data_IF_021968438835
#
_entry.id   IF_021968438835
#
_cell.length_a   1.000
_cell.length_b   1.000
_cell.length_c   1.000
_cell.angle_alpha   90.00
_cell.angle_beta   90.00
_cell.angle_gamma   90.00
#
_symmetry.space_group_name_H-M   'P 1'
#
loop_
_entity.id
_entity.type
_entity.pdbx_description
1 polymer ?
#
# COMPACT_ATOMS: atom_id res chain seq x y z
N UNK A 1 -17.83 9.68 6.95
CA UNK A 1 -16.87 8.70 7.78
C UNK A 1 -17.59 7.74 6.70
N UNK A 2 -16.34 6.60 6.91
CA UNK A 2 -17.12 5.79 6.32
C UNK A 2 -17.38 4.31 7.01
N UNK A 3 -18.33 3.93 6.45
CA UNK A 3 -19.55 3.30 7.29
C UNK A 3 -18.58 1.36 7.48
N UNK A 4 -18.06 1.28 6.64
CA UNK A 4 -17.60 0.12 6.57
C UNK A 4 -16.31 0.26 7.55
N UNK A 5 -15.74 0.84 7.85
CA UNK A 5 -14.60 1.17 8.63
C UNK A 5 -15.28 1.23 9.92
N UNK A 6 -16.03 1.98 10.21
CA UNK A 6 -16.94 1.57 11.61
C UNK A 6 -17.34 0.31 11.82
N UNK A 7 -18.00 -0.53 11.26
CA UNK A 7 -18.05 -2.17 11.22
C UNK A 7 -16.98 -2.57 11.32
N UNK A 8 -15.97 -2.63 10.29
CA UNK A 8 -14.74 -2.91 11.41
C UNK A 8 -14.08 -2.80 12.62
N UNK A 9 -13.90 -1.52 13.23
CA UNK A 9 -13.53 -1.19 14.29
C UNK A 9 -14.47 -1.52 15.48
N UNK A 10 -15.51 -1.61 15.16
CA UNK A 10 -16.80 -2.01 16.34
C UNK A 10 -16.41 -3.75 16.47
N UNK A 11 -15.91 -4.39 15.02
CA UNK A 11 -15.74 -6.02 15.52
C UNK A 11 -13.79 -6.36 16.53
N UNK A 12 -13.52 -5.67 15.89
CA UNK A 12 -11.59 -5.31 16.86
C UNK A 12 -12.12 -5.12 18.13
N UNK A 13 -12.65 -4.09 18.37
CA UNK A 13 -13.10 -4.12 20.01
C UNK A 13 -14.22 -4.74 20.66
N UNK A 14 -15.28 -5.68 19.57
CA UNK A 14 -15.76 -6.92 20.32
C UNK A 14 -14.92 -8.22 20.62
N UNK A 15 -13.88 -8.56 19.88
CA UNK A 15 -12.89 -9.76 19.85
C UNK A 15 -11.80 -8.93 21.02
N UNK A 16 -11.34 -7.98 21.19
CA UNK A 16 -10.37 -7.52 22.55
C UNK A 16 -11.18 -7.92 23.38
N UNK A 17 -12.29 -7.16 23.85
CA UNK A 17 -13.07 -7.37 24.93
C UNK A 17 -13.59 -8.67 25.21
N UNK A 18 -13.90 -9.74 24.56
CA UNK A 18 -14.04 -11.07 24.91
C UNK A 18 -13.02 -11.86 25.11
N UNK A 19 -11.87 -11.38 24.59
CA UNK A 19 -10.10 -12.22 25.35
C UNK A 19 -10.13 -11.32 26.48
N UNK A 20 -10.29 -9.95 27.19
CA UNK A 20 -10.21 -9.47 27.94
C UNK A 20 -11.07 -9.86 29.43
N UNK A 21 -12.50 -10.36 28.93
CA UNK A 21 -13.07 -11.14 29.76
C UNK A 21 -12.65 -12.19 30.04
N UNK A 22 -12.44 -13.12 28.97
CA UNK A 22 -11.86 -14.54 29.12
C UNK A 22 -10.62 -15.06 29.99
N UNK A 23 -9.54 -13.91 29.69
CA UNK A 23 -8.50 -13.73 30.79
C UNK A 23 -8.90 -13.20 32.30
N UNK A 24 -10.28 -12.58 32.66
CA UNK A 24 -10.57 -12.12 34.05
C UNK A 24 -11.16 -12.83 34.36
N UNK A 25 -11.97 -13.90 33.67
CA UNK A 25 -12.84 -15.31 34.58
C UNK A 25 -11.83 -16.09 34.95
N UNK A 26 -10.32 -16.32 34.23
CA UNK A 26 -9.55 -17.40 34.59
C UNK A 26 -8.62 -16.95 35.81
N UNK A 27 -8.75 -15.67 36.28
CA UNK A 27 -7.89 -15.52 37.66
C UNK A 27 -6.55 -14.93 37.63
N UNK A 28 -5.69 -14.14 38.20
CA UNK A 28 -4.65 -13.54 37.81
C UNK A 28 -3.29 -14.67 38.02
N UNK A 29 -3.66 -15.85 38.56
CA UNK A 29 -2.98 -16.28 38.55
C UNK A 29 -2.04 -16.66 37.21
N UNK A 30 -1.89 -15.77 36.05
CA UNK A 30 -1.92 -15.95 34.77
C UNK A 30 -0.62 -16.59 34.33
N UNK A 31 -0.87 -17.87 33.87
CA UNK A 31 0.85 -18.10 33.23
C UNK A 31 1.41 -17.36 31.83
N UNK A 32 2.40 -17.28 31.16
CA UNK A 32 2.58 -16.50 29.92
C UNK A 32 1.74 -16.55 29.36
N UNK A 33 1.26 -17.49 28.72
CA UNK A 33 0.34 -17.48 27.40
C UNK A 33 -1.16 -17.25 27.60
N UNK A 34 -1.73 -16.18 28.58
CA UNK A 34 -2.51 -15.78 28.71
C UNK A 34 -2.50 -14.03 28.58
N UNK A 35 -1.56 -13.78 28.89
CA UNK A 35 -1.30 -12.24 28.23
C UNK A 35 -0.95 -12.47 26.50
N UNK A 36 -0.45 -13.45 26.08
CA UNK A 36 0.52 -13.77 24.46
C UNK A 36 -0.76 -14.09 23.85
N UNK A 37 -2.52 -13.99 24.43
CA UNK A 37 -3.85 -14.47 23.88
C UNK A 37 -4.48 -12.85 23.59
N UNK A 38 -4.17 -12.13 24.76
CA UNK A 38 -4.68 -11.04 25.04
C UNK A 38 -4.23 -10.27 23.77
N UNK A 39 -2.57 -10.04 23.95
CA UNK A 39 -1.82 -9.30 23.18
C UNK A 39 -2.45 -9.60 21.59
N UNK A 40 -2.15 -10.84 21.42
CA UNK A 40 -2.69 -11.00 20.03
C UNK A 40 -4.38 -11.03 19.49
N UNK A 41 -5.45 -11.13 20.37
CA UNK A 41 -6.28 -10.68 20.45
C UNK A 41 -6.84 -9.01 20.48
N UNK A 42 -5.64 -8.09 20.74
CA UNK A 42 -5.66 -7.21 20.92
C UNK A 42 -4.74 -6.32 19.94
N UNK A 43 -4.60 -6.92 18.77
CA UNK A 43 -2.92 -6.25 18.14
C UNK A 43 -3.70 -5.57 17.38
N UNK A 44 -4.50 -5.90 16.41
CA UNK A 44 -5.10 -4.79 15.69
C UNK A 44 -5.36 -3.22 16.30
N UNK A 45 -6.25 -3.09 16.98
CA UNK A 45 -6.42 -2.08 17.82
C UNK A 45 -5.47 -1.38 18.19
N UNK A 46 -4.56 -2.07 19.00
CA UNK A 46 -3.35 -1.69 19.28
C UNK A 46 -2.13 -1.14 18.71
N UNK A 47 -2.09 -2.01 17.67
CA UNK A 47 -1.54 -1.20 16.27
C UNK A 47 -1.52 0.34 15.59
N UNK A 48 -2.99 0.23 15.57
CA UNK A 48 -3.57 1.50 15.05
C UNK A 48 -3.32 3.08 16.16
N UNK A 49 -3.39 2.46 17.37
CA UNK A 49 -2.97 3.61 18.36
C UNK A 49 -1.97 3.53 18.14
N UNK A 50 -1.00 1.99 18.12
CA UNK A 50 0.51 2.36 18.68
C UNK A 50 0.75 3.62 17.15
N UNK A 51 0.36 3.17 16.28
CA UNK A 51 0.95 4.12 14.85
C UNK A 51 0.57 5.25 15.05
N UNK A 52 -0.88 5.62 15.65
CA UNK A 52 -1.05 7.26 15.67
C UNK A 52 0.23 7.90 16.63
N UNK A 53 0.52 7.05 17.85
CA UNK A 53 1.19 7.81 18.96
C UNK A 53 2.35 7.70 18.73
N UNK A 54 3.32 6.91 17.98
CA UNK A 54 4.26 6.32 18.23
C UNK A 54 4.89 6.18 16.56
N UNK A 55 4.39 6.24 15.91
CA UNK A 55 4.64 5.98 14.30
C UNK A 55 5.55 6.74 14.13
N UNK A 56 5.76 8.35 14.47
CA UNK A 56 6.80 9.20 14.15
C UNK A 56 8.17 8.75 14.63
N UNK A 57 8.02 7.90 15.63
CA UNK A 57 9.13 7.71 16.45
C UNK A 57 9.61 6.23 15.52
N UNK A 58 9.86 5.45 14.83
CA UNK A 58 10.19 4.48 13.87
C UNK A 58 10.71 5.03 12.96
N UNK A 59 12.11 4.95 13.26
CA UNK A 59 13.40 5.40 12.48
C UNK A 59 13.92 4.17 11.92
N UNK A 60 13.57 2.82 12.01
CA UNK A 60 14.11 1.50 11.32
C UNK A 60 13.43 1.50 10.18
N UNK A 61 14.26 1.76 8.98
CA UNK A 61 14.14 1.28 7.54
C UNK A 61 13.79 0.11 7.35
N UNK A 62 14.58 -0.78 8.34
CA UNK A 62 14.80 -2.28 7.99
C UNK A 62 13.01 -2.86 8.14
N UNK A 63 12.18 -2.46 8.68
CA UNK A 63 10.44 -2.69 8.55
C UNK A 63 9.85 -3.39 7.92
N UNK A 64 10.47 -1.99 6.75
CA UNK A 64 9.71 -2.21 5.58
C UNK A 64 10.50 -2.19 4.50
N UNK A 65 11.87 -2.39 4.42
CA UNK A 65 12.53 -2.79 3.85
C UNK A 65 13.18 -4.61 3.66
N UNK A 66 13.10 -5.11 4.62
CA UNK A 66 13.48 -6.40 4.66
C UNK A 66 12.73 -7.68 4.09
N UNK A 67 11.51 -7.77 3.98
CA UNK A 67 10.83 -8.11 3.60
C UNK A 67 11.35 -8.75 1.83
N UNK A 68 11.08 -6.91 1.20
CA UNK A 68 11.60 -6.82 0.09
C UNK A 68 13.02 -7.26 -0.47
N UNK A 69 13.76 -7.03 0.55
CA UNK A 69 15.17 -7.26 0.18
C UNK A 69 15.41 -8.88 0.17
N UNK A 70 14.54 -9.62 0.94
CA UNK A 70 14.57 -11.29 1.20
C UNK A 70 14.03 -11.86 -0.51
N UNK A 71 12.97 -11.65 -0.76
CA UNK A 71 12.48 -11.79 -1.86
C UNK A 71 13.38 -11.31 -3.20
N UNK A 72 13.66 -9.98 -3.09
CA UNK A 72 15.25 -9.44 -4.50
C UNK A 72 16.11 -10.78 -4.33
N UNK A 73 16.52 -11.13 -3.23
CA UNK A 73 18.02 -11.84 -3.11
C UNK A 73 17.21 -13.29 -3.89
N UNK A 74 16.18 -13.72 -3.20
CA UNK A 74 15.86 -15.31 -3.83
C UNK A 74 15.48 -15.31 -5.25
N UNK A 75 14.65 -14.34 -6.08
CA UNK A 75 14.62 -13.78 -7.17
C UNK A 75 15.96 -13.85 -8.06
N UNK A 76 17.31 -13.03 -7.31
CA UNK A 76 18.71 -12.99 -8.29
C UNK A 76 18.88 -14.78 -8.12
N UNK A 77 18.74 -15.47 -6.93
CA UNK A 77 19.38 -17.21 -6.52
C UNK A 77 18.70 -17.66 -7.78
N UNK A 78 17.41 -17.06 -8.27
CA UNK A 78 16.78 -18.25 -9.75
C UNK A 78 17.34 -18.01 -10.26
N UNK A 79 17.25 -16.05 -11.10
CA UNK A 79 18.34 -16.37 -12.04
C UNK A 79 19.48 -16.93 -12.16
N UNK A 80 20.03 -16.59 -10.88
CA UNK A 80 21.39 -17.10 -11.37
C UNK A 80 21.49 -18.64 -11.60
N UNK A 81 20.51 -19.15 -10.68
CA UNK A 81 20.69 -20.81 -11.20
C UNK A 81 20.51 -21.13 -12.43
N UNK A 82 19.79 -20.25 -13.07
CA UNK A 82 18.98 -20.30 -14.30
C UNK A 82 20.21 -19.92 -15.80
N UNK A 83 21.36 -19.36 -15.25
CA UNK A 83 22.86 -18.80 -15.68
C UNK A 83 22.27 -17.13 -16.79
N UNK A 84 21.20 -16.62 -15.88
CA UNK A 84 20.62 -15.53 -16.49
C UNK A 84 21.89 -14.71 -15.48
N UNK A 85 22.96 -13.50 -16.59
CA UNK A 85 23.61 -12.55 -16.17
C UNK A 85 22.92 -11.17 -15.54
N UNK A 86 23.46 -10.87 -14.24
CA UNK A 86 22.93 -9.84 -13.30
C UNK A 86 23.33 -8.56 -14.36
N UNK A 87 22.32 -7.45 -14.10
CA UNK A 87 22.11 -6.41 -14.70
C UNK A 87 23.28 -5.75 -14.07
N UNK A 88 23.72 -4.66 -14.91
CA UNK A 88 24.81 -3.70 -14.60
C UNK A 88 24.24 -2.75 -13.73
N UNK A 89 23.30 -2.53 -13.73
CA UNK A 89 22.67 -1.40 -12.47
C UNK A 89 21.23 -1.98 -12.15
N UNK A 90 20.98 -2.37 -10.61
CA UNK A 90 19.80 -2.23 -10.15
C UNK A 90 19.22 -0.74 -9.48
N UNK A 91 17.92 -0.61 -9.90
CA UNK A 91 16.86 0.46 -9.22
C UNK A 91 16.46 -0.08 -8.77
N UNK A 92 16.08 0.72 -7.52
CA UNK A 92 14.57 -0.10 -6.54
C UNK A 92 14.18 1.56 -6.42
N UNK A 93 12.88 1.40 -6.59
CA UNK A 93 12.00 2.58 -6.61
C UNK A 93 12.09 3.19 -5.06
N UNK A 94 11.67 3.13 -3.87
CA UNK A 94 12.37 3.10 -3.13
C UNK A 94 13.49 4.14 -2.86
N UNK A 95 13.91 3.46 -3.83
CA UNK A 95 15.77 4.87 -3.62
C UNK A 95 15.26 5.82 -4.50
N UNK A 96 14.32 6.11 -5.37
CA UNK A 96 14.25 7.29 -6.08
C UNK A 96 12.81 8.20 -6.14
N UNK A 97 12.32 8.00 -4.99
CA UNK A 97 10.93 8.42 -4.97
C UNK A 97 11.76 10.28 -4.51
N UNK A 98 12.43 10.40 -4.24
CA UNK A 98 12.42 11.71 -4.70
C UNK A 98 12.54 12.35 -5.85
N UNK A 99 12.63 11.66 -7.11
CA UNK A 99 13.42 11.78 -8.62
C UNK A 99 11.53 11.93 -9.22
N UNK A 100 11.37 10.95 -8.99
CA UNK A 100 9.74 10.54 -9.27
C UNK A 100 8.79 11.58 -8.98
N UNK A 101 8.59 11.81 -7.75
CA UNK A 101 8.08 13.18 -7.48
C UNK A 101 8.29 14.72 -8.43
N UNK A 102 9.67 14.85 -7.94
CA UNK A 102 10.28 15.96 -8.78
C UNK A 102 9.47 15.64 -10.42
N UNK A 103 9.64 14.30 -11.07
CA UNK A 103 8.85 13.90 -12.39
C UNK A 103 7.53 14.10 -12.51
N UNK A 104 6.74 13.56 -11.89
CA UNK A 104 5.47 14.10 -11.37
C UNK A 104 5.14 15.14 -11.37
N UNK A 105 5.59 16.18 -10.48
CA UNK A 105 5.60 17.70 -10.88
C UNK A 105 5.58 18.57 -11.98
N UNK A 106 6.35 17.84 -12.84
CA UNK A 106 6.89 18.65 -14.19
C UNK A 106 5.31 17.80 -15.22
N UNK A 107 5.23 16.61 -15.18
CA UNK A 107 3.65 16.69 -15.35
C UNK A 107 2.27 17.42 -15.11
N UNK A 108 2.31 17.79 -13.60
CA UNK A 108 1.25 18.55 -13.70
C UNK A 108 1.48 20.16 -14.08
N UNK A 109 2.86 20.75 -13.65
CA UNK A 109 2.84 21.74 -14.69
C UNK A 109 2.89 21.77 -16.05
N UNK A 110 2.78 20.90 -16.31
CA UNK A 110 2.68 20.65 -17.95
C UNK A 110 1.22 20.41 -18.13
N UNK A 111 0.23 20.48 -17.75
CA UNK A 111 -0.76 20.42 -17.16
C UNK A 111 -1.33 19.12 -18.36
N UNK A 112 -1.06 17.74 -17.81
CA UNK A 112 -1.04 16.59 -17.91
C UNK A 112 -1.81 15.86 -16.58
N UNK A 113 -1.52 16.53 -15.59
CA UNK A 113 -2.03 15.76 -14.55
C UNK A 113 -3.17 16.34 -13.61
N UNK A 114 -3.96 15.75 -12.69
CA UNK A 114 -4.42 16.77 -11.57
C UNK A 114 -4.42 16.02 -10.64
N UNK A 115 -4.95 17.11 -9.43
CA UNK A 115 -4.82 16.09 -8.13
C UNK A 115 -6.11 15.72 -7.51
N UNK A 116 -6.11 14.88 -6.87
CA UNK A 116 -7.61 14.46 -6.12
C UNK A 116 -7.54 13.09 -5.19
N UNK A 117 -7.83 13.88 -3.68
CA UNK A 117 -8.06 13.21 -2.85
C UNK A 117 -6.91 13.00 -2.43
N UNK A 118 -5.77 13.65 -2.13
CA UNK A 118 -4.25 13.45 -1.96
C UNK A 118 -3.53 12.14 -2.76
N UNK A 119 -4.05 12.14 -3.92
CA UNK A 119 -3.51 11.36 -4.90
C UNK A 119 -2.91 12.09 -6.82
N UNK A 120 -2.48 12.08 -7.32
CA UNK A 120 -2.39 12.58 -8.68
C UNK A 120 -2.44 11.72 -9.61
N UNK A 121 -3.32 12.02 -10.74
CA UNK A 121 -3.71 11.35 -11.97
C UNK A 121 -3.07 11.80 -12.67
N UNK A 122 -2.81 11.48 -14.04
CA UNK A 122 -2.57 11.23 -15.62
C UNK A 122 -3.83 11.85 -16.09
N UNK A 123 -3.76 12.50 -17.40
CA UNK A 123 -4.62 12.90 -17.38
C UNK A 123 -4.94 12.51 -18.86
N UNK A 124 -5.21 11.26 -19.43
CA UNK A 124 -5.31 10.81 -20.96
C UNK A 124 -5.93 11.50 -21.93
N UNK A 125 -7.23 12.25 -21.60
CA UNK A 125 -7.94 12.81 -22.29
C UNK A 125 -7.38 13.76 -22.70
N UNK A 126 -6.66 14.77 -21.65
CA UNK A 126 -5.80 16.20 -22.12
C UNK A 126 -4.33 15.70 -22.82
N UNK A 127 -3.74 15.07 -23.00
CA UNK A 127 -2.58 13.94 -23.23
C UNK A 127 -2.81 13.54 -24.66
N UNK A 128 -4.14 13.33 -24.43
CA UNK A 128 -4.55 12.55 -26.44
C UNK A 128 -5.07 14.11 -27.16
N UNK A 129 -5.83 14.78 -27.13
CA UNK A 129 -6.50 15.98 -27.25
C UNK A 129 -4.68 16.75 -27.77
N UNK A 130 -3.33 16.82 -27.21
CA UNK A 130 -2.60 17.77 -27.40
C UNK A 130 -1.95 17.25 -28.59
N UNK A 131 -1.65 18.39 -29.80
CA UNK A 131 -1.02 18.07 -30.74
C UNK A 131 0.24 17.06 -30.97
N UNK A 132 0.55 16.10 -31.08
CA UNK A 132 1.90 15.29 -31.58
C UNK A 132 2.29 14.36 -30.57
N UNK A 133 1.01 14.40 -29.58
CA UNK A 133 1.06 13.39 -28.79
C UNK A 133 -0.37 12.63 -28.37
N UNK A 134 -0.04 11.04 -28.21
CA UNK A 134 -1.24 9.80 -28.46
C UNK A 134 -1.40 8.86 -27.16
N UNK A 135 -2.50 8.88 -26.20
CA UNK A 135 -2.45 7.91 -25.64
C UNK A 135 -2.73 6.32 -25.83
N UNK A 136 -2.47 5.17 -25.50
CA UNK A 136 -1.95 3.84 -25.63
C UNK A 136 -1.11 3.32 -27.13
N UNK A 137 -0.73 4.14 -27.19
CA UNK A 137 0.23 4.10 -28.60
C UNK A 137 0.90 2.56 -28.75
N UNK A 138 1.27 1.83 -27.87
CA UNK A 138 1.51 0.10 -27.70
C UNK A 138 0.32 -0.80 -27.64
N UNK A 139 -0.68 -0.30 -27.96
CA UNK A 139 -2.15 -1.08 -27.37
C UNK A 139 -3.28 -0.62 -28.00
N UNK A 140 -3.08 0.02 -29.50
CA UNK A 140 -4.34 1.16 -29.82
C UNK A 140 -5.52 0.23 -29.65
N UNK A 141 -5.89 -0.77 -29.50
CA UNK A 141 -7.04 -1.48 -29.49
C UNK A 141 -7.88 -1.19 -28.12
N UNK A 142 -6.87 -0.92 -26.77
CA UNK A 142 -7.33 -0.23 -25.66
C UNK A 142 -7.78 1.08 -25.41
N UNK A 143 -7.62 1.61 -26.60
CA UNK A 143 -7.59 3.20 -26.66
C UNK A 143 -9.44 3.48 -26.93
N UNK A 144 -9.86 3.96 -25.98
CA UNK A 144 -11.65 4.17 -25.18
C UNK A 144 -12.16 3.30 -24.67
N UNK A 145 -11.18 1.85 -24.49
CA UNK A 145 -12.00 0.99 -23.48
C UNK A 145 -11.88 1.69 -21.85
N UNK A 146 -12.68 3.00 -21.39
CA UNK A 146 -12.95 3.16 -20.35
C UNK A 146 -13.01 2.00 -19.38
N UNK A 147 -13.54 0.91 -19.61
CA UNK A 147 -13.64 -0.44 -18.84
C UNK A 147 -12.66 -0.75 -17.89
N UNK A 148 -11.83 -0.89 -19.17
CA UNK A 148 -10.67 -2.15 -19.07
C UNK A 148 -9.32 -0.54 -18.00
N UNK A 149 -9.74 0.29 -18.71
CA UNK A 149 -8.97 1.83 -17.95
C UNK A 149 -9.39 1.69 -16.55
N UNK A 150 -10.17 1.78 -15.97
CA UNK A 150 -11.48 2.27 -14.90
C UNK A 150 -11.29 0.57 -14.19
N UNK A 151 -11.29 -0.40 -14.82
CA UNK A 151 -10.81 -1.81 -13.72
C UNK A 151 -9.48 -1.70 -13.27
N UNK A 152 -8.00 -1.38 -14.62
CA UNK A 152 -6.64 -1.41 -14.15
C UNK A 152 -6.41 -0.06 -12.96
N UNK A 153 -7.06 1.18 -13.34
CA UNK A 153 -6.68 2.01 -12.27
C UNK A 153 -7.79 1.74 -10.64
N UNK A 154 -8.12 0.30 -10.70
CA UNK A 154 -8.37 0.48 -9.36
C UNK A 154 -9.61 0.73 -8.75
N UNK A 155 -11.00 0.60 -9.64
CA UNK A 155 -12.81 0.95 -9.87
C UNK A 155 -13.19 0.34 -8.45
N UNK A 156 -12.40 -0.67 -8.03
CA UNK A 156 -12.75 -1.25 -6.78
C UNK A 156 -12.34 -0.35 -5.64
N UNK A 157 -11.95 0.81 -5.27
CA UNK A 157 -11.45 1.53 -4.49
C UNK A 157 -12.53 2.70 -4.96
N UNK A 158 -13.20 3.28 -5.96
CA UNK A 158 -13.53 4.48 -5.93
C UNK A 158 -15.60 4.06 -5.51
N UNK A 159 -15.58 3.25 -5.05
CA UNK A 159 -17.26 2.79 -4.41
C UNK A 159 -18.03 3.56 -2.80
N UNK A 160 -16.92 4.28 -2.67
CA UNK A 160 -17.28 4.65 -1.10
C UNK A 160 -18.16 6.05 -1.66
N UNK A 161 -19.54 6.10 -1.88
CA UNK A 161 -20.07 7.38 -1.50
C UNK A 161 -20.52 7.32 0.13
#
# INVERSE_FOLDING_TARGET
>A
EDPDKKVMLTRHLETATTALNAVEKTGLESGEGQHDLLITAANDPLADWLDADLGPTVTDHSIFADLSRRWEEEFYKDMTALNVLPPDVVTRVSEYVPEIVDYVQKIIDAGFAYESRGSVYFDTAVFDEHPGHFYAKLVPEAFGDQKALREGEGDLSAGGD
#
